data_IF_419534277533
#
_entry.id   IF_419534277533
#
_cell.length_a   1.000
_cell.length_b   1.000
_cell.length_c   1.000
_cell.angle_alpha   90.00
_cell.angle_beta   90.00
_cell.angle_gamma   90.00
#
_symmetry.space_group_name_H-M   'P 1'
#
loop_
_entity.id
_entity.type
_entity.pdbx_description
1 polymer ?
#
# COMPACT_ATOMS: atom_id res chain seq x y z
N UNK A 1 29.35 -50.93 30.47
CA UNK A 1 28.58 -50.96 30.74
C UNK A 1 27.37 -50.76 30.02
N UNK A 2 26.65 -51.28 28.94
CA UNK A 2 25.37 -51.46 27.97
C UNK A 2 24.13 -51.66 29.02
N UNK A 3 23.48 -50.20 29.26
CA UNK A 3 21.88 -51.08 29.67
C UNK A 3 20.99 -50.57 28.31
N UNK A 4 21.06 -52.04 28.34
CA UNK A 4 19.63 -52.54 27.18
C UNK A 4 18.38 -51.84 27.76
N UNK A 5 17.65 -50.75 27.15
CA UNK A 5 16.12 -50.71 27.16
C UNK A 5 15.23 -51.43 25.90
N UNK A 6 14.66 -52.46 26.84
CA UNK A 6 14.06 -52.97 25.90
C UNK A 6 12.52 -52.70 25.54
N UNK A 7 12.40 -52.28 24.61
CA UNK A 7 10.88 -51.42 23.53
C UNK A 7 10.04 -53.46 23.36
N UNK A 8 8.75 -52.78 23.50
CA UNK A 8 7.67 -53.74 23.61
C UNK A 8 7.40 -53.30 22.21
N UNK A 9 6.72 -54.76 21.23
CA UNK A 9 6.78 -54.53 19.66
C UNK A 9 5.23 -54.27 19.78
N UNK A 10 4.60 -52.88 19.05
CA UNK A 10 3.11 -52.53 18.99
C UNK A 10 2.85 -53.15 17.65
N UNK A 11 1.49 -53.13 17.91
CA UNK A 11 1.67 -53.85 16.31
C UNK A 11 0.80 -53.13 15.64
N UNK A 12 1.12 -52.84 14.15
CA UNK A 12 0.86 -52.77 12.71
C UNK A 12 -0.89 -53.23 13.29
N UNK A 13 -1.93 -52.53 13.14
CA UNK A 13 -2.95 -52.70 12.64
C UNK A 13 -4.17 -51.06 12.54
N UNK A 14 -4.90 -50.93 11.05
CA UNK A 14 -5.54 -49.90 11.01
C UNK A 14 -5.14 -48.56 10.72
N UNK A 15 -5.10 -48.59 9.43
CA UNK A 15 -5.64 -47.21 8.03
C UNK A 15 -6.80 -47.21 8.88
N UNK A 16 -6.83 -45.62 8.28
CA UNK A 16 -8.45 -45.51 8.24
C UNK A 16 -9.26 -45.02 9.09
N UNK A 17 -9.32 -43.79 10.33
CA UNK A 17 -9.99 -43.41 10.44
C UNK A 17 -9.71 -41.50 10.52
N UNK A 18 -10.04 -40.82 9.37
CA UNK A 18 -10.57 -39.46 9.97
C UNK A 18 -9.72 -38.50 10.77
N UNK A 19 -8.86 -37.93 9.31
CA UNK A 19 -9.53 -36.60 8.49
C UNK A 19 -9.81 -35.59 10.22
N UNK A 20 -8.43 -35.31 11.09
CA UNK A 20 -8.62 -33.91 11.70
C UNK A 20 -7.92 -33.13 10.91
N UNK A 21 -8.74 -32.84 9.96
CA UNK A 21 -7.92 -31.28 9.24
C UNK A 21 -8.09 -30.05 9.68
N UNK A 22 -7.77 -29.66 11.21
CA UNK A 22 -7.44 -28.78 12.28
C UNK A 22 -6.62 -27.64 11.40
N UNK A 23 -7.06 -27.48 9.39
CA UNK A 23 -6.44 -26.22 9.06
C UNK A 23 -7.23 -25.33 9.99
N UNK A 24 -6.56 -25.08 10.91
CA UNK A 24 -6.95 -23.11 11.00
C UNK A 24 -6.74 -22.41 10.24
N UNK A 25 -7.84 -22.01 9.81
CA UNK A 25 -7.27 -20.92 8.90
C UNK A 25 -7.76 -19.56 9.82
N UNK A 26 -6.99 -19.14 10.44
CA UNK A 26 -6.67 -17.94 11.16
C UNK A 26 -7.07 -16.92 9.90
N UNK A 27 -8.36 -16.71 10.00
CA UNK A 27 -8.47 -15.98 9.20
C UNK A 27 -8.51 -14.17 10.12
N UNK A 28 -7.19 -13.98 9.75
CA UNK A 28 -6.46 -12.39 10.36
C UNK A 28 -6.86 -11.43 9.59
N UNK A 29 -8.15 -11.36 9.90
CA UNK A 29 -9.32 -10.04 9.22
C UNK A 29 -8.57 -8.55 10.23
N UNK A 30 -7.28 -8.44 10.26
CA UNK A 30 -6.85 -7.48 10.40
C UNK A 30 -7.05 -6.45 9.85
N UNK A 31 -7.58 -4.77 9.70
CA UNK A 31 -7.89 -4.03 9.31
C UNK A 31 -6.56 -3.28 9.11
N UNK A 32 -6.83 -3.85 7.65
CA UNK A 32 -5.59 -3.38 6.51
C UNK A 32 -5.61 -1.89 6.52
N UNK A 33 -4.24 -1.34 7.17
CA UNK A 33 -4.12 0.34 7.03
C UNK A 33 -4.99 0.98 5.28
N UNK A 34 -5.89 1.73 5.49
CA UNK A 34 -6.29 2.19 4.18
C UNK A 34 -5.33 3.27 3.53
N UNK A 35 -4.74 3.05 2.25
CA UNK A 35 -3.95 3.27 2.01
C UNK A 35 -4.09 5.00 1.38
N UNK A 36 -3.42 6.14 1.61
CA UNK A 36 -4.00 7.25 0.88
C UNK A 36 -4.90 7.93 -0.44
N UNK A 37 -5.44 8.43 -0.78
CA UNK A 37 -6.46 8.96 -1.78
C UNK A 37 -5.32 9.56 -2.69
N UNK A 38 -5.32 9.11 -3.97
CA UNK A 38 -4.63 9.98 -5.20
C UNK A 38 -4.26 11.06 -4.76
N UNK A 39 -3.23 11.73 -5.60
CA UNK A 39 -3.35 13.35 -5.87
C UNK A 39 -2.39 13.61 -6.63
N UNK A 40 -2.43 14.76 -6.99
CA UNK A 40 -1.44 15.77 -7.70
C UNK A 40 -0.51 16.22 -6.51
N UNK A 41 0.78 16.08 -6.35
CA UNK A 41 1.85 16.40 -5.20
C UNK A 41 2.81 17.53 -6.28
N UNK A 42 3.28 18.71 -5.91
CA UNK A 42 3.96 19.79 -6.85
C UNK A 42 4.88 20.34 -5.40
N UNK A 43 6.10 20.62 -5.95
CA UNK A 43 7.13 21.22 -5.26
C UNK A 43 6.93 22.18 -5.26
N UNK A 44 6.79 23.74 -4.50
CA UNK A 44 6.10 24.97 -4.30
C UNK A 44 7.41 25.34 -4.08
N UNK A 45 8.73 24.99 -3.35
CA UNK A 45 9.85 25.48 -3.03
C UNK A 45 10.67 25.98 -3.87
N UNK A 46 10.57 24.90 -5.10
CA UNK A 46 12.05 25.15 -5.95
C UNK A 46 11.16 25.29 -7.46
N UNK A 47 12.19 25.94 -7.77
CA UNK A 47 11.76 26.42 -9.72
C UNK A 47 12.82 25.67 -10.30
N UNK A 48 12.40 25.14 -11.56
CA UNK A 48 10.94 24.90 -12.16
C UNK A 48 10.27 24.11 -11.12
N UNK A 49 8.81 24.44 -10.93
CA UNK A 49 7.44 23.64 -10.32
C UNK A 49 7.70 22.12 -10.96
N UNK A 50 8.26 21.08 -10.36
CA UNK A 50 8.03 20.07 -10.54
C UNK A 50 6.49 19.20 -9.62
N UNK A 51 5.64 18.72 -10.84
CA UNK A 51 4.74 17.99 -9.79
C UNK A 51 4.64 16.42 -10.99
N UNK A 52 4.12 16.00 -9.52
CA UNK A 52 3.73 14.39 -9.74
C UNK A 52 2.53 13.88 -9.43
N UNK A 53 2.05 12.55 -10.04
CA UNK A 53 0.60 12.24 -9.78
C UNK A 53 0.96 10.89 -9.13
N UNK A 54 0.59 10.54 -7.69
CA UNK A 54 0.96 9.31 -6.96
C UNK A 54 -0.49 9.29 -6.52
N UNK A 55 -0.86 7.55 -7.09
CA UNK A 55 -1.98 6.85 -6.81
C UNK A 55 -1.98 5.54 -6.18
N UNK A 56 -1.70 5.85 -4.41
CA UNK A 56 -1.55 4.68 -3.44
C UNK A 56 -2.41 3.81 -3.50
N UNK A 57 -3.73 3.63 -3.91
CA UNK A 57 -4.94 2.80 -4.01
C UNK A 57 -4.20 1.36 -5.78
N UNK A 58 -4.03 2.33 -6.35
CA UNK A 58 -3.77 1.86 -7.52
C UNK A 58 -2.16 1.11 -7.56
N UNK A 59 -1.39 1.66 -6.68
CA UNK A 59 -0.30 1.68 -7.07
C UNK A 59 0.50 1.69 -8.04
N UNK A 60 0.57 3.23 -8.15
CA UNK A 60 0.82 3.77 -9.90
C UNK A 60 1.49 5.06 -9.14
N UNK A 61 2.69 5.75 -9.71
CA UNK A 61 3.28 6.88 -9.78
C UNK A 61 4.24 7.32 -11.00
N UNK A 62 3.25 8.31 -11.37
CA UNK A 62 3.84 9.28 -12.51
C UNK A 62 4.60 10.16 -12.24
N UNK A 63 5.92 10.44 -12.25
CA UNK A 63 6.94 11.84 -12.30
C UNK A 63 6.94 12.15 -13.48
N UNK A 64 6.46 12.33 -14.27
CA UNK A 64 6.50 13.04 -15.42
C UNK A 64 6.96 12.45 -16.78
N UNK A 65 7.40 11.04 -16.65
CA UNK A 65 8.20 9.90 -17.29
C UNK A 65 7.00 9.14 -17.66
N UNK A 66 5.79 8.62 -17.39
CA UNK A 66 4.99 8.03 -17.65
C UNK A 66 4.55 7.37 -16.04
N UNK A 67 3.61 6.50 -15.86
CA UNK A 67 3.15 5.79 -14.54
C UNK A 67 3.98 4.69 -14.46
N UNK A 68 4.97 4.54 -13.49
CA UNK A 68 5.76 3.72 -12.61
C UNK A 68 4.81 2.88 -11.72
N UNK A 69 5.68 1.84 -11.22
CA UNK A 69 4.46 0.98 -10.14
C UNK A 69 5.43 1.60 -8.62
N UNK A 70 4.13 1.75 -8.25
CA UNK A 70 4.42 2.24 -6.65
C UNK A 70 4.18 1.07 -5.45
N UNK A 71 5.17 0.52 -4.93
CA UNK A 71 5.04 -0.22 -3.38
C UNK A 71 4.82 0.24 -2.67
N UNK A 72 4.16 -0.10 -1.69
CA UNK A 72 3.37 0.02 -0.30
C UNK A 72 4.49 -0.84 0.53
N UNK A 73 5.64 -0.29 1.62
CA UNK A 73 6.12 -0.98 2.06
C UNK A 73 5.32 -0.93 3.65
N UNK A 74 4.66 0.26 4.11
CA UNK A 74 3.70 0.51 4.71
C UNK A 74 3.06 1.88 4.33
N UNK A 75 2.07 2.25 5.55
CA UNK A 75 0.94 3.27 5.07
C UNK A 75 2.08 4.62 4.99
N UNK A 76 3.03 4.99 5.13
CA UNK A 76 3.44 6.11 5.19
C UNK A 76 4.72 6.08 4.39
N UNK A 77 5.38 4.86 3.76
CA UNK A 77 6.45 4.51 3.51
C UNK A 77 6.06 3.87 1.91
N UNK A 78 6.47 4.38 0.63
CA UNK A 78 6.28 3.53 -0.91
C UNK A 78 7.54 3.73 -1.24
N UNK A 79 7.85 2.71 -1.89
CA UNK A 79 8.71 2.78 -3.17
C UNK A 79 8.45 2.60 -4.65
N UNK A 80 9.32 3.55 -5.30
CA UNK A 80 8.26 3.60 -6.75
C UNK A 80 9.86 3.36 -7.37
N UNK A 81 9.95 1.79 -8.01
CA UNK A 81 10.68 1.41 -8.81
C UNK A 81 11.25 1.93 -10.51
N UNK A 82 12.57 2.38 -10.69
CA UNK A 82 12.94 2.95 -11.93
C UNK A 82 13.62 1.77 -12.55
N UNK A 83 13.72 1.45 -14.11
CA UNK A 83 14.23 0.28 -14.81
C UNK A 83 15.62 -0.04 -14.45
N UNK A 84 16.60 0.75 -13.85
CA UNK A 84 17.74 0.82 -13.46
C UNK A 84 18.05 0.78 -11.80
N UNK A 85 17.12 -0.09 -11.29
CA UNK A 85 17.36 -0.73 -10.24
C UNK A 85 17.41 0.44 -8.53
N UNK A 86 17.21 1.85 -8.83
CA UNK A 86 16.94 2.83 -7.85
C UNK A 86 15.87 3.08 -7.76
N UNK A 87 15.71 3.06 -6.36
CA UNK A 87 14.10 3.15 -6.14
C UNK A 87 14.15 4.61 -5.52
N UNK A 88 13.46 5.13 -5.89
CA UNK A 88 12.59 6.68 -5.14
C UNK A 88 11.72 6.21 -4.29
N UNK A 89 11.78 6.96 -3.11
CA UNK A 89 11.38 6.56 -1.55
C UNK A 89 10.56 7.67 -1.60
N UNK A 90 9.06 7.31 -1.23
CA UNK A 90 8.11 8.49 -1.03
C UNK A 90 7.33 8.44 0.11
N UNK A 91 7.93 9.26 0.96
CA UNK A 91 7.32 9.36 2.63
C UNK A 91 5.87 10.15 2.98
N UNK A 92 4.72 9.71 3.05
CA UNK A 92 3.55 10.17 3.44
C UNK A 92 3.43 10.85 4.63
N UNK A 93 4.08 11.74 4.77
CA UNK A 93 3.78 12.93 5.66
C UNK A 93 2.33 13.44 6.51
N UNK A 94 1.17 13.67 5.63
CA UNK A 94 0.35 13.76 5.56
C UNK A 94 -0.75 13.61 4.52
N UNK A 95 -1.76 13.54 4.12
CA UNK A 95 -2.93 13.30 3.18
C UNK A 95 -2.30 14.34 2.03
N UNK A 96 -1.88 15.51 2.13
CA UNK A 96 -1.73 16.47 1.38
C UNK A 96 -0.33 16.86 0.95
N UNK A 97 0.54 16.33 1.62
CA UNK A 97 1.96 16.31 1.85
C UNK A 97 2.78 15.02 1.81
N UNK A 98 3.80 14.81 0.54
CA UNK A 98 4.99 13.65 0.60
C UNK A 98 6.01 14.58 0.88
N UNK A 99 7.37 13.72 1.42
CA UNK A 99 8.26 13.59 0.92
C UNK A 99 9.14 12.99 -0.21
N UNK A 100 9.42 13.29 -1.19
CA UNK A 100 10.03 12.28 -1.92
C UNK A 100 11.37 12.70 -2.31
N UNK A 101 12.29 11.38 -2.32
CA UNK A 101 13.87 11.61 -2.11
C UNK A 101 14.23 10.34 -3.44
N UNK A 102 14.65 11.38 -4.36
CA UNK A 102 15.12 11.17 -5.20
C UNK A 102 16.71 10.28 -5.12
N UNK A 103 16.91 9.06 -5.77
CA UNK A 103 18.41 8.88 -5.84
C UNK A 103 19.67 9.78 -5.91
N UNK A 104 20.24 9.74 -5.13
CA UNK A 104 21.87 11.03 -5.05
C UNK A 104 21.46 12.61 -5.31
N UNK A 105 19.59 12.48 -4.71
CA UNK A 105 19.52 13.66 -4.21
C UNK A 105 18.60 14.28 -2.71
N UNK A 106 19.00 15.77 -2.83
CA UNK A 106 18.03 15.79 -1.37
C UNK A 106 16.69 15.05 -1.09
N UNK A 107 15.75 14.70 -0.12
CA UNK A 107 14.54 14.37 -0.18
C UNK A 107 13.64 16.14 -0.37
N UNK A 108 12.92 16.16 -1.33
CA UNK A 108 11.79 17.24 -1.31
C UNK A 108 10.74 17.31 -0.92
N UNK A 109 10.56 18.25 -0.53
CA UNK A 109 8.89 18.43 -0.29
C UNK A 109 7.75 18.63 -1.18
N UNK A 110 6.26 17.87 -1.27
CA UNK A 110 5.73 18.32 -2.15
C UNK A 110 3.99 18.19 -1.49
N UNK A 111 3.59 19.53 -2.26
CA UNK A 111 2.15 19.46 -1.73
C UNK A 111 1.27 19.23 -2.40
N UNK A 112 -0.19 18.36 -2.04
CA UNK A 112 -1.23 18.02 -3.04
C UNK A 112 -1.59 19.40 -3.15
N UNK A 113 -1.55 19.19 -4.61
CA UNK A 113 -2.93 20.50 -5.02
C UNK A 113 -3.99 20.11 -5.79
N UNK A 114 -5.13 20.86 -5.02
CA UNK A 114 -6.77 20.95 -5.07
C UNK A 114 -6.99 20.96 -6.88
N UNK A 115 -7.33 19.81 -7.18
CA UNK A 115 -7.63 20.05 -8.72
C UNK A 115 -9.08 20.57 -8.35
N UNK A 116 -9.25 21.55 -9.52
CA UNK A 116 -10.70 22.25 -9.60
C UNK A 116 -11.60 20.62 -10.23
N UNK A 117 -11.61 19.96 -10.96
CA UNK A 117 -12.42 19.08 -11.37
C UNK A 117 -12.73 17.92 -10.40
N UNK A 118 -11.18 17.79 -8.89
CA UNK A 118 -11.67 17.00 -7.68
C UNK A 118 -12.87 17.72 -6.79
N UNK A 119 -12.77 19.12 -6.54
CA UNK A 119 -13.92 19.82 -6.17
C UNK A 119 -14.91 19.56 -6.68
N UNK A 120 -15.16 19.86 -8.16
CA UNK A 120 -16.39 19.57 -9.22
C UNK A 120 -17.25 18.04 -8.84
N UNK A 121 -16.49 17.22 -8.87
CA UNK A 121 -17.28 15.84 -8.59
C UNK A 121 -17.51 15.76 -7.07
N UNK A 122 -16.51 16.18 -6.02
CA UNK A 122 -17.01 16.00 -4.83
C UNK A 122 -18.63 16.66 -4.43
N UNK A 123 -18.62 18.30 -5.25
CA UNK A 123 -19.95 18.53 -5.25
C UNK A 123 -21.04 17.87 -5.80
N UNK A 124 -20.88 17.36 -6.99
CA UNK A 124 -21.81 16.58 -7.42
C UNK A 124 -22.46 15.35 -6.71
N UNK A 125 -21.20 14.82 -6.44
CA UNK A 125 -21.81 13.44 -5.20
C UNK A 125 -22.00 13.76 -4.38
N UNK A 126 -21.90 14.77 -3.86
CA UNK A 126 -23.00 15.84 -2.29
C UNK A 126 -24.17 16.07 -2.69
N UNK A 127 -24.50 16.51 -3.92
CA UNK A 127 -25.95 16.98 -4.68
C UNK A 127 -26.64 15.27 -4.68
N UNK A 128 -26.09 14.28 -5.30
CA UNK A 128 -26.76 13.05 -5.20
C UNK A 128 -27.33 12.68 -4.00
N UNK A 129 -25.93 12.60 -3.13
CA UNK A 129 -26.40 11.61 -1.76
C UNK A 129 -27.98 12.81 -1.20
N UNK A 130 -27.51 14.41 -1.37
CA UNK A 130 -29.03 14.84 -0.69
C UNK A 130 -30.16 14.89 -1.56
N UNK A 131 -30.19 14.79 -2.51
CA UNK A 131 -31.21 14.46 -3.41
C UNK A 131 -32.17 13.12 -3.35
N UNK A 132 -31.23 12.08 -2.74
CA UNK A 132 -31.72 11.03 -2.61
C UNK A 132 -32.03 11.27 -0.81
N UNK A 133 -31.73 11.18 0.14
CA UNK A 133 -31.79 12.09 1.26
C UNK A 133 -33.59 12.98 1.32
N UNK A 134 -33.36 13.71 0.89
CA UNK A 134 -34.82 14.57 1.01
C UNK A 134 -35.89 13.91 -0.95
N UNK A 135 -35.30 12.74 -1.12
CA UNK A 135 -36.79 12.43 -2.18
C UNK A 135 -37.94 11.50 -0.98
#
# INVERSE_FOLDING_TARGET
MLNEAKFPPIPKIFKGFIVSLVTTCIVSCGLRPVPPPEGKFCDVWHKPVECVELNFRKGIGDLGQGPLPLRMKNVVLYDLKIENEQNILIEVLHEHRVRITFPEKEPRLYLKIKDQGERKRRWEKAKEEWDELFK
#
